data_IF_196869233310
#
_entry.id   IF_196869233310
#
_cell.length_a   1.000
_cell.length_b   1.000
_cell.length_c   1.000
_cell.angle_alpha   90.00
_cell.angle_beta   90.00
_cell.angle_gamma   90.00
#
_symmetry.space_group_name_H-M   'P 1'
#
loop_
_entity.id
_entity.type
_entity.pdbx_description
1 polymer ?
#
# COMPACT_ATOMS: atom_id res chain seq x y z
N UNK A 1 16.96 -25.24 5.87
CA UNK A 1 15.91 -25.59 5.11
C UNK A 1 16.54 -25.57 2.95
N UNK A 2 16.59 -23.90 2.94
CA UNK A 2 17.10 -24.04 1.77
C UNK A 2 18.49 -24.45 1.35
N UNK A 3 19.86 -23.95 2.28
CA UNK A 3 20.88 -24.82 2.12
C UNK A 3 21.10 -25.94 1.90
N UNK A 4 19.98 -26.61 3.04
CA UNK A 4 20.38 -28.43 2.82
C UNK A 4 19.59 -29.11 1.53
N UNK A 5 18.54 -28.31 1.41
CA UNK A 5 18.13 -28.39 -0.35
C UNK A 5 19.06 -28.57 -1.50
N UNK A 6 19.71 -27.54 -1.86
CA UNK A 6 21.00 -27.28 -2.71
C UNK A 6 22.13 -28.00 -2.10
N UNK A 7 22.05 -28.49 -1.00
CA UNK A 7 23.07 -29.53 -0.90
C UNK A 7 22.32 -30.65 -1.42
N UNK A 8 21.45 -30.88 -1.00
CA UNK A 8 20.75 -32.43 -1.21
C UNK A 8 20.69 -32.47 -3.38
N UNK A 9 20.65 -31.35 -3.90
CA UNK A 9 20.62 -31.00 -5.43
C UNK A 9 22.15 -31.72 -5.46
N UNK A 10 23.39 -31.13 -4.93
CA UNK A 10 24.32 -31.31 -5.19
C UNK A 10 24.70 -32.29 -4.78
N UNK A 11 24.18 -33.25 -4.02
CA UNK A 11 24.61 -34.64 -3.48
C UNK A 11 24.00 -35.44 -4.38
N UNK A 12 23.04 -35.44 -5.32
CA UNK A 12 22.30 -36.21 -6.10
C UNK A 12 23.20 -36.12 -7.85
N UNK A 13 23.15 -35.04 -7.54
CA UNK A 13 24.55 -34.54 -8.99
C UNK A 13 25.69 -35.46 -8.90
N UNK A 14 26.10 -35.71 -7.83
CA UNK A 14 27.00 -36.21 -7.32
C UNK A 14 27.41 -37.36 -7.69
N UNK A 15 25.77 -38.14 -7.09
CA UNK A 15 25.82 -40.07 -7.35
C UNK A 15 25.07 -40.22 -8.36
N UNK A 16 24.57 -39.47 -9.17
CA UNK A 16 23.95 -39.46 -10.42
C UNK A 16 25.55 -39.92 -11.95
N UNK A 17 26.18 -38.84 -10.73
CA UNK A 17 27.21 -38.64 -12.12
C UNK A 17 28.46 -39.44 -11.79
N UNK A 18 28.60 -40.56 -10.29
CA UNK A 18 29.50 -41.26 -9.67
C UNK A 18 28.66 -42.80 -10.19
N UNK A 19 27.38 -43.24 -10.29
CA UNK A 19 26.60 -44.52 -11.12
C UNK A 19 27.08 -44.68 -12.79
N UNK A 20 27.03 -43.72 -13.05
CA UNK A 20 27.13 -43.06 -14.36
C UNK A 20 28.99 -44.02 -14.91
N UNK A 21 30.01 -43.41 -13.91
CA UNK A 21 31.06 -44.02 -13.80
C UNK A 21 30.90 -45.64 -13.95
N UNK A 22 29.93 -45.79 -12.82
CA UNK A 22 30.02 -47.35 -11.88
C UNK A 22 29.72 -48.35 -13.19
N UNK A 23 28.40 -48.07 -14.02
CA UNK A 23 27.78 -48.63 -14.57
C UNK A 23 28.74 -48.94 -16.38
N UNK A 24 29.89 -48.17 -16.39
CA UNK A 24 30.86 -48.72 -17.31
C UNK A 24 32.08 -49.23 -17.23
N UNK A 25 31.92 -48.98 -15.93
CA UNK A 25 33.21 -50.40 -15.02
C UNK A 25 32.48 -52.07 -15.04
N UNK A 26 31.53 -52.54 -15.43
CA UNK A 26 30.74 -53.27 -15.58
C UNK A 26 30.33 -53.70 -17.15
N UNK A 27 30.17 -52.57 -17.63
CA UNK A 27 29.45 -53.15 -19.19
C UNK A 27 31.23 -53.12 -19.86
N UNK A 28 32.42 -53.08 -19.71
CA UNK A 28 33.62 -53.47 -20.09
C UNK A 28 34.29 -54.79 -19.78
N UNK A 29 33.16 -55.33 -19.21
CA UNK A 29 33.55 -57.16 -18.61
C UNK A 29 32.48 -57.74 -19.14
N UNK A 30 30.95 -56.99 -20.05
CA UNK A 30 30.20 -58.21 -20.33
C UNK A 30 29.55 -57.64 -22.43
N UNK A 31 30.65 -58.09 -22.77
CA UNK A 31 29.91 -58.28 -24.35
C UNK A 31 28.44 -57.25 -25.08
N UNK A 32 29.14 -56.45 -25.42
CA UNK A 32 28.26 -55.85 -26.79
C UNK A 32 27.47 -56.31 -27.38
N UNK A 33 26.27 -55.78 -27.00
CA UNK A 33 24.89 -55.46 -27.86
C UNK A 33 24.83 -54.11 -28.62
N UNK A 34 24.70 -54.33 -30.19
CA UNK A 34 24.88 -52.95 -30.89
C UNK A 34 23.63 -52.13 -30.55
N UNK A 35 24.12 -50.86 -30.39
CA UNK A 35 22.98 -50.17 -30.76
C UNK A 35 23.61 -48.28 -30.94
N UNK A 36 23.68 -47.81 -31.69
CA UNK A 36 24.65 -46.84 -32.30
C UNK A 36 25.23 -45.57 -31.50
N UNK A 37 26.75 -45.75 -31.05
CA UNK A 37 27.35 -45.35 -30.50
C UNK A 37 27.55 -44.02 -30.72
N UNK A 38 26.61 -42.70 -30.17
CA UNK A 38 27.88 -41.28 -30.35
C UNK A 38 29.11 -41.20 -29.43
N UNK A 39 30.30 -41.34 -29.70
CA UNK A 39 31.06 -41.67 -29.34
C UNK A 39 31.50 -40.08 -28.85
N UNK A 40 30.51 -40.29 -26.85
CA UNK A 40 31.52 -38.95 -26.16
C UNK A 40 32.20 -39.37 -25.37
N UNK A 41 33.29 -38.57 -25.44
CA UNK A 41 34.57 -38.91 -25.01
C UNK A 41 34.83 -38.55 -23.82
N UNK A 42 35.86 -38.70 -23.03
CA UNK A 42 35.94 -38.49 -20.90
C UNK A 42 35.92 -37.11 -21.10
N UNK A 43 36.48 -36.33 -22.27
CA UNK A 43 36.71 -34.66 -22.16
C UNK A 43 35.28 -34.24 -22.43
N UNK A 44 34.47 -34.79 -22.82
CA UNK A 44 33.16 -33.97 -23.37
C UNK A 44 32.25 -34.39 -21.60
N UNK A 45 32.49 -35.39 -21.22
CA UNK A 45 31.88 -35.76 -19.55
C UNK A 45 32.26 -35.12 -18.75
N UNK A 46 33.78 -34.46 -18.22
CA UNK A 46 34.40 -33.32 -17.63
C UNK A 46 33.55 -32.11 -17.51
N UNK A 47 33.79 -31.82 -19.07
CA UNK A 47 33.39 -30.80 -19.52
C UNK A 47 31.40 -30.29 -19.15
N UNK A 48 30.74 -31.80 -19.28
CA UNK A 48 29.60 -31.70 -18.51
C UNK A 48 29.57 -31.22 -16.84
N UNK A 49 30.27 -32.13 -16.62
CA UNK A 49 30.31 -32.17 -14.84
C UNK A 49 30.90 -30.13 -14.51
N UNK A 50 31.68 -30.24 -15.44
CA UNK A 50 32.22 -28.73 -14.82
C UNK A 50 31.05 -27.39 -15.39
N UNK A 51 30.40 -27.67 -16.31
CA UNK A 51 28.97 -27.13 -17.42
C UNK A 51 28.09 -27.01 -16.19
N UNK A 52 27.49 -28.14 -15.02
CA UNK A 52 26.59 -28.06 -14.74
C UNK A 52 27.16 -27.71 -13.36
N UNK A 53 28.41 -27.72 -12.93
CA UNK A 53 28.89 -27.08 -11.41
C UNK A 53 28.70 -25.60 -11.83
N UNK A 54 28.98 -25.01 -12.62
CA UNK A 54 29.48 -23.50 -13.14
C UNK A 54 27.73 -22.81 -13.42
N UNK A 55 26.87 -24.01 -13.59
CA UNK A 55 25.10 -23.24 -14.39
C UNK A 55 24.80 -23.10 -12.35
N UNK A 56 25.03 -24.41 -11.57
CA UNK A 56 24.33 -24.17 -9.99
C UNK A 56 24.98 -23.34 -9.54
N UNK A 57 26.49 -22.95 -9.42
CA UNK A 57 26.59 -21.40 -8.80
C UNK A 57 26.30 -20.40 -9.45
N UNK A 58 25.92 -20.32 -10.98
CA UNK A 58 25.15 -19.02 -11.64
C UNK A 58 23.61 -19.00 -10.93
N UNK A 59 23.18 -20.08 -10.40
CA UNK A 59 21.33 -20.11 -10.01
C UNK A 59 21.99 -19.85 -8.70
N UNK A 60 22.64 -19.53 -7.87
CA UNK A 60 22.86 -19.02 -6.52
C UNK A 60 23.03 -17.85 -6.31
N UNK A 61 24.09 -17.20 -7.36
CA UNK A 61 24.67 -15.87 -7.50
C UNK A 61 23.59 -15.10 -7.73
N UNK A 62 22.45 -15.71 -9.20
CA UNK A 62 21.38 -14.52 -10.05
C UNK A 62 19.91 -14.85 -8.91
N UNK A 63 19.21 -15.37 -8.14
CA UNK A 63 18.39 -16.25 -7.42
C UNK A 63 18.32 -15.17 -5.93
N UNK A 64 17.58 -14.21 -6.17
CA UNK A 64 17.02 -13.88 -4.53
C UNK A 64 17.05 -15.00 -3.63
N UNK A 65 17.46 -14.68 -2.48
CA UNK A 65 17.30 -15.41 -1.19
C UNK A 65 16.10 -15.81 -0.85
N UNK A 66 14.48 -15.37 -1.28
CA UNK A 66 13.54 -15.47 -0.80
C UNK A 66 13.14 -16.62 -2.03
N UNK A 67 13.89 -16.46 -3.57
CA UNK A 67 12.92 -17.36 -4.55
C UNK A 67 13.88 -18.57 -4.27
N UNK A 68 15.18 -18.70 -3.68
CA UNK A 68 16.12 -19.94 -3.69
C UNK A 68 15.31 -20.71 -1.92
N UNK A 69 14.45 -20.30 -1.08
CA UNK A 69 14.06 -20.74 -0.15
C UNK A 69 12.75 -21.12 -0.32
N UNK A 70 12.19 -20.79 -1.69
CA UNK A 70 10.53 -21.24 -2.08
C UNK A 70 10.85 -22.07 -3.16
N UNK A 71 11.99 -22.96 -3.10
CA UNK A 71 12.49 -24.11 -4.17
C UNK A 71 11.90 -25.22 -3.69
N UNK A 72 10.66 -25.83 -4.18
CA UNK A 72 10.15 -26.89 -3.98
C UNK A 72 11.33 -28.07 -5.06
N UNK A 73 10.82 -29.77 -4.51
CA UNK A 73 11.07 -30.56 -5.26
C UNK A 73 10.96 -31.02 -6.79
N UNK A 74 9.56 -30.37 -6.76
CA UNK A 74 8.95 -30.51 -8.43
C UNK A 74 10.15 -29.42 -9.11
N UNK A 75 10.36 -28.09 -8.68
CA UNK A 75 11.21 -26.97 -9.45
C UNK A 75 12.33 -27.70 -9.95
N UNK A 76 13.38 -28.61 -8.81
CA UNK A 76 14.41 -28.68 -9.21
C UNK A 76 13.69 -30.26 -10.37
N UNK A 77 13.50 -31.00 -9.89
CA UNK A 77 12.96 -32.05 -11.28
C UNK A 77 13.36 -31.12 -12.78
N UNK A 78 12.01 -30.23 -12.76
CA UNK A 78 11.61 -29.50 -13.65
C UNK A 78 13.14 -28.55 -14.08
N UNK A 79 13.72 -27.92 -13.64
CA UNK A 79 15.31 -27.45 -13.74
C UNK A 79 16.01 -28.35 -14.24
N UNK A 80 16.16 -29.63 -13.90
CA UNK A 80 17.23 -30.50 -14.20
C UNK A 80 16.43 -31.03 -15.47
N UNK A 81 15.51 -31.08 -15.71
CA UNK A 81 14.66 -32.09 -16.95
C UNK A 81 15.19 -31.09 -18.35
N UNK A 82 15.00 -29.33 -17.64
CA UNK A 82 15.68 -28.83 -18.69
C UNK A 82 16.75 -28.27 -19.10
N UNK A 83 17.93 -28.91 -18.26
CA UNK A 83 19.13 -28.66 -18.29
C UNK A 83 19.31 -30.20 -19.45
N UNK A 84 19.08 -31.54 -18.71
CA UNK A 84 19.30 -32.87 -19.73
C UNK A 84 18.38 -32.28 -21.32
N UNK A 85 17.29 -31.99 -21.83
CA UNK A 85 16.72 -31.49 -22.79
C UNK A 85 17.55 -30.94 -23.62
N UNK A 86 18.93 -29.95 -23.54
CA UNK A 86 19.31 -28.98 -24.41
C UNK A 86 20.94 -28.71 -23.90
N UNK A 87 21.14 -29.84 -24.78
CA UNK A 87 22.61 -29.58 -24.80
C UNK A 87 23.80 -28.30 -25.09
N UNK A 88 22.54 -27.60 -26.15
CA UNK A 88 23.47 -26.54 -26.03
C UNK A 88 22.17 -25.03 -26.15
N UNK A 89 21.56 -24.55 -24.74
CA UNK A 89 20.87 -23.50 -24.64
C UNK A 89 21.61 -22.28 -23.63
N UNK A 90 21.63 -21.39 -24.24
CA UNK A 90 22.02 -19.83 -23.28
C UNK A 90 21.49 -20.08 -21.96
N UNK A 91 22.11 -19.06 -20.08
CA UNK A 91 21.47 -19.07 -19.21
C UNK A 91 20.00 -19.31 -19.03
N UNK A 92 19.45 -19.64 -18.40
CA UNK A 92 18.23 -20.01 -18.31
C UNK A 92 17.35 -18.58 -17.69
N UNK A 93 16.66 -18.10 -19.00
CA UNK A 93 16.48 -16.43 -18.61
C UNK A 93 15.07 -16.83 -17.47
N UNK A 94 14.98 -16.42 -16.41
CA UNK A 94 14.61 -16.73 -15.16
C UNK A 94 12.70 -16.04 -15.72
N UNK A 95 12.67 -15.06 -17.12
CA UNK A 95 11.19 -15.00 -17.23
C UNK A 95 10.73 -15.55 -18.57
N UNK A 96 11.51 -16.72 -18.80
CA UNK A 96 10.58 -17.89 -19.70
C UNK A 96 10.24 -18.94 -18.27
N UNK A 97 10.00 -19.09 -17.10
CA UNK A 97 9.48 -19.72 -15.96
C UNK A 97 8.26 -19.54 -15.33
N UNK A 98 8.45 -17.58 -15.72
CA UNK A 98 7.33 -17.09 -15.46
C UNK A 98 6.15 -16.80 -16.57
N UNK A 99 6.37 -17.26 -17.56
CA UNK A 99 5.23 -17.34 -18.79
C UNK A 99 4.48 -18.55 -18.70
N UNK A 100 4.80 -19.62 -18.18
CA UNK A 100 4.17 -20.74 -18.09
C UNK A 100 3.03 -21.11 -16.64
N UNK A 101 3.25 -20.04 -15.91
CA UNK A 101 1.67 -19.56 -14.88
C UNK A 101 1.28 -18.21 -15.52
N UNK A 102 0.16 -18.55 -16.00
CA UNK A 102 -0.96 -17.74 -15.99
C UNK A 102 -1.23 -17.03 -14.48
N UNK A 103 -0.82 -15.56 -15.16
CA UNK A 103 -0.38 -14.65 -13.87
C UNK A 103 -1.30 -14.59 -13.26
N UNK A 104 -1.72 -15.37 -12.11
CA UNK A 104 -2.95 -14.80 -11.94
C UNK A 104 -3.24 -13.66 -11.36
N UNK A 105 -4.35 -12.56 -11.07
CA UNK A 105 -4.30 -11.35 -11.44
C UNK A 105 -4.24 -11.12 -9.45
N UNK A 106 -3.39 -10.00 -8.90
CA UNK A 106 -3.45 -9.86 -8.11
C UNK A 106 -4.10 -8.07 -7.49
N UNK A 107 -4.77 -8.10 -6.62
CA UNK A 107 -5.12 -6.91 -5.91
C UNK A 107 -4.77 -6.64 -4.62
N UNK A 108 -4.25 -4.72 -4.84
CA UNK A 108 -4.13 -4.06 -3.56
C UNK A 108 -5.20 -3.06 -3.13
N UNK A 109 -5.46 -3.19 -1.96
CA UNK A 109 -6.19 -2.39 -1.42
C UNK A 109 -5.27 -1.78 -0.77
N UNK A 110 -5.48 -0.16 -1.43
CA UNK A 110 -4.48 0.32 -0.79
C UNK A 110 -4.33 1.98 -0.12
N UNK A 111 -4.28 2.63 0.89
CA UNK A 111 -3.93 3.76 1.53
C UNK A 111 -3.33 4.60 0.67
N UNK A 112 -3.53 5.83 0.48
CA UNK A 112 -2.73 6.75 -0.50
C UNK A 112 -2.41 7.75 0.67
N UNK A 113 -2.91 7.97 1.80
CA UNK A 113 -2.62 9.08 3.06
C UNK A 113 -3.49 10.18 2.88
N UNK A 114 -3.74 11.39 3.75
CA UNK A 114 -4.45 12.74 3.67
C UNK A 114 -4.30 13.39 2.32
N UNK A 115 -2.83 13.47 1.71
CA UNK A 115 -2.49 14.25 0.13
C UNK A 115 -1.31 14.12 -0.09
N UNK A 116 -0.32 14.72 0.76
CA UNK A 116 1.07 14.55 0.56
C UNK A 116 1.77 13.28 0.04
N UNK A 117 2.67 13.22 -1.03
CA UNK A 117 2.87 11.93 -1.62
C UNK A 117 4.13 11.87 -0.42
N UNK A 118 4.46 11.95 0.12
CA UNK A 118 5.76 11.64 1.32
C UNK A 118 4.80 11.15 2.61
N UNK A 119 3.81 11.37 2.96
CA UNK A 119 2.99 10.52 3.17
C UNK A 119 2.48 8.83 2.94
N UNK A 120 2.39 8.75 2.00
CA UNK A 120 2.82 7.42 1.66
C UNK A 120 3.64 6.35 2.37
N UNK A 121 2.86 5.26 2.73
CA UNK A 121 3.82 4.02 3.10
C UNK A 121 4.34 3.30 1.70
N UNK A 122 5.79 3.42 2.02
CA UNK A 122 6.73 2.58 1.45
C UNK A 122 6.08 1.35 0.68
N UNK A 123 5.36 0.83 0.99
CA UNK A 123 4.29 -0.44 0.52
C UNK A 123 4.06 -0.11 -0.41
N UNK A 124 2.70 1.04 -0.57
CA UNK A 124 1.59 1.61 -1.03
C UNK A 124 2.43 2.10 -2.79
N UNK A 125 3.63 3.06 -2.34
CA UNK A 125 4.23 3.38 -3.43
C UNK A 125 4.97 2.33 -4.40
N UNK A 126 5.20 1.56 -3.40
CA UNK A 126 5.54 -0.12 -4.11
C UNK A 126 4.75 -0.54 -5.07
N UNK A 127 3.48 -0.49 -4.41
CA UNK A 127 2.54 -1.24 -5.28
C UNK A 127 1.82 -0.45 -6.11
N UNK A 128 1.65 0.71 -5.91
CA UNK A 128 1.65 1.62 -7.12
C UNK A 128 2.43 1.58 -8.41
N UNK A 129 4.21 1.67 -8.43
CA UNK A 129 5.14 1.37 -9.27
C UNK A 129 5.02 0.00 -9.75
N UNK A 130 4.39 -1.18 -9.21
CA UNK A 130 4.27 -2.39 -9.48
C UNK A 130 2.98 -2.60 -10.71
N UNK A 131 2.12 -1.87 -10.54
CA UNK A 131 0.45 -1.80 -11.13
C UNK A 131 0.55 -1.95 -12.56
N UNK A 132 -0.36 -2.40 -12.93
CA UNK A 132 -1.06 -2.31 -14.23
C UNK A 132 -2.36 -1.76 -15.00
N UNK A 133 -2.84 -1.83 -13.49
CA UNK A 133 -4.15 -1.13 -13.04
C UNK A 133 -4.19 -0.21 -12.15
N UNK A 134 -4.24 1.30 -11.87
CA UNK A 134 -5.00 1.66 -10.48
C UNK A 134 -6.45 2.05 -11.03
N UNK A 135 -6.93 1.57 -9.73
CA UNK A 135 -8.18 2.48 -9.38
C UNK A 135 -8.68 3.15 -8.30
N UNK A 136 -8.79 4.62 -8.97
CA UNK A 136 -8.90 5.69 -7.82
C UNK A 136 -9.89 5.94 -7.46
N UNK A 137 -10.75 6.88 -6.57
CA UNK A 137 -11.39 7.26 -6.29
C UNK A 137 -10.85 9.08 -6.53
N UNK A 138 -12.64 9.77 -6.95
CA UNK A 138 -12.08 11.52 -7.28
C UNK A 138 -11.13 11.86 -5.89
N UNK A 139 -11.23 11.54 -4.72
CA UNK A 139 -10.60 11.86 -3.44
C UNK A 139 -8.98 12.06 -3.58
N UNK A 140 -8.77 11.01 -4.29
CA UNK A 140 -7.08 10.73 -4.58
C UNK A 140 -6.43 11.83 -4.81
N UNK A 141 -5.78 12.59 -4.30
CA UNK A 141 -5.02 13.76 -4.73
C UNK A 141 -4.15 13.37 -5.51
N UNK A 142 -3.98 14.52 -6.69
CA UNK A 142 -3.12 14.92 -7.85
C UNK A 142 -1.95 14.40 -7.60
N UNK A 143 -0.97 14.84 -6.53
CA UNK A 143 0.26 14.29 -6.59
C UNK A 143 0.69 12.97 -6.27
N UNK A 144 -0.53 12.57 -5.74
CA UNK A 144 -0.28 11.18 -5.77
C UNK A 144 -0.49 10.16 -7.42
N UNK A 145 -1.58 10.57 -7.75
CA UNK A 145 -1.48 10.23 -9.15
C UNK A 145 -0.31 10.25 -9.83
N UNK A 146 0.26 11.74 -9.82
CA UNK A 146 1.11 12.03 -10.65
C UNK A 146 2.79 10.71 -10.05
N UNK A 147 2.88 10.21 -9.43
CA UNK A 147 3.69 9.33 -9.08
C UNK A 147 3.41 7.80 -9.94
N UNK A 148 2.20 7.45 -10.28
CA UNK A 148 1.89 6.43 -11.35
C UNK A 148 2.63 6.25 -12.32
N UNK A 149 3.44 5.25 -12.94
CA UNK A 149 3.90 4.97 -14.02
C UNK A 149 3.07 4.90 -15.28
N UNK A 150 3.44 5.90 -16.40
CA UNK A 150 2.82 5.74 -17.80
C UNK A 150 2.37 4.72 -18.31
N UNK A 151 3.27 3.56 -18.29
CA UNK A 151 2.69 2.56 -18.34
C UNK A 151 1.37 1.80 -17.66
N UNK A 152 1.06 2.29 -16.46
CA UNK A 152 0.01 2.02 -16.12
C UNK A 152 -1.20 2.27 -16.43
N UNK A 153 -2.31 1.82 -16.51
CA UNK A 153 -3.83 2.19 -16.94
C UNK A 153 -4.51 2.95 -15.80
N UNK A 154 -4.69 4.17 -15.76
CA UNK A 154 -5.63 5.20 -14.15
C UNK A 154 -7.03 5.20 -14.57
N UNK A 155 -7.82 4.56 -13.77
CA UNK A 155 -8.92 4.70 -14.29
C UNK A 155 -9.57 5.78 -12.51
N UNK A 156 -10.58 6.92 -12.91
CA UNK A 156 -10.79 7.58 -12.02
C UNK A 156 -12.43 7.69 -11.60
N UNK A 157 -12.74 6.92 -10.55
CA UNK A 157 -14.27 7.30 -10.34
C UNK A 157 -14.92 8.36 -10.51
N UNK A 158 -16.24 8.35 -11.51
CA UNK A 158 -16.62 9.81 -11.57
C UNK A 158 -17.84 9.67 -10.36
N UNK A 159 -17.65 10.10 -9.25
CA UNK A 159 -18.73 10.00 -7.88
C UNK A 159 -19.32 11.58 -8.47
N UNK A 160 -20.55 11.42 -8.17
CA UNK A 160 -21.02 12.37 -8.00
C UNK A 160 -22.34 12.07 -7.28
N UNK A 161 -23.04 13.32 -6.64
CA UNK A 161 -24.31 13.05 -5.86
C UNK A 161 -25.46 12.45 -6.50
N UNK A 162 -25.81 11.22 -5.80
CA UNK A 162 -27.01 10.40 -6.05
C UNK A 162 -26.40 9.30 -7.06
N UNK A 163 -24.93 9.40 -7.35
CA UNK A 163 -24.40 8.60 -8.51
C UNK A 163 -23.16 7.18 -7.76
N UNK A 164 -22.94 7.51 -6.51
CA UNK A 164 -22.02 6.83 -5.39
C UNK A 164 -21.99 5.43 -5.62
N UNK A 165 -22.91 4.81 -5.56
CA UNK A 165 -23.20 2.91 -5.78
C UNK A 165 -22.86 2.42 -6.95
N UNK A 166 -23.60 3.19 -7.94
CA UNK A 166 -22.96 2.74 -9.42
C UNK A 166 -21.61 3.04 -9.27
N UNK A 167 -21.24 3.90 -9.36
CA UNK A 167 -19.88 4.19 -9.25
C UNK A 167 -18.79 3.55 -8.70
N UNK A 168 -19.34 2.67 -7.86
CA UNK A 168 -18.71 1.70 -6.63
C UNK A 168 -18.74 0.55 -7.35
N UNK A 169 -19.57 -0.07 -8.19
CA UNK A 169 -20.05 -1.20 -8.73
C UNK A 169 -18.85 -1.30 -9.97
N UNK A 170 -19.11 0.13 -10.47
CA UNK A 170 -17.75 0.19 -11.79
C UNK A 170 -16.39 0.20 -11.29
N UNK A 171 -15.96 0.48 -10.35
CA UNK A 171 -14.58 -0.18 -9.85
C UNK A 171 -14.46 -1.24 -9.50
N UNK A 172 -15.82 -1.79 -8.90
CA UNK A 172 -15.31 -3.17 -8.50
C UNK A 172 -15.29 -3.69 -9.73
N UNK A 173 -16.15 -3.71 -10.78
CA UNK A 173 -16.33 -4.65 -12.17
C UNK A 173 -14.81 -4.57 -12.68
N UNK A 174 -14.41 -3.35 -13.27
CA UNK A 174 -13.14 -3.29 -13.80
C UNK A 174 -11.86 -3.79 -13.11
N UNK A 175 -12.09 -4.09 -11.74
CA UNK A 175 -11.23 -4.68 -10.54
C UNK A 175 -11.07 -5.83 -11.22
N UNK A 176 -12.58 -6.34 -11.48
CA UNK A 176 -12.72 -8.09 -11.45
C UNK A 176 -11.95 -8.28 -13.13
N UNK A 177 -12.19 -7.40 -14.26
CA UNK A 177 -12.29 -7.55 -15.39
C UNK A 177 -10.24 -7.43 -15.57
N UNK A 178 -9.67 -6.70 -14.50
CA UNK A 178 -8.60 -6.75 -15.00
C UNK A 178 -7.80 -7.70 -14.11
N UNK A 179 -8.16 -8.02 -12.87
CA UNK A 179 -7.34 -9.85 -12.00
C UNK A 179 -7.63 -10.76 -13.03
N UNK A 180 -8.97 -10.62 -13.83
CA UNK A 180 -9.38 -12.12 -15.05
C UNK A 180 -8.35 -12.03 -16.02
N UNK A 181 -7.71 -10.74 -16.84
CA UNK A 181 -6.42 -10.52 -17.08
C UNK A 181 -5.06 -10.52 -16.54
N UNK A 182 -5.43 -11.13 -15.73
CA UNK A 182 -3.85 -11.24 -14.96
C UNK A 182 -2.75 -9.77 -14.55
N UNK A 183 -3.69 -9.07 -14.21
CA UNK A 183 -3.10 -7.53 -14.16
C UNK A 183 -3.25 -7.39 -12.90
N UNK A 184 -1.56 -6.76 -11.98
CA UNK A 184 -1.58 -5.99 -10.61
C UNK A 184 -3.21 -5.02 -10.93
N UNK A 185 -3.69 -5.02 -10.07
CA UNK A 185 -4.33 -4.24 -9.92
C UNK A 185 -4.41 -3.32 -8.35
N UNK A 186 -4.14 -2.12 -8.55
CA UNK A 186 -4.20 -1.61 -7.39
C UNK A 186 -5.37 -0.28 -7.20
N UNK A 187 -5.99 -0.83 -6.07
CA UNK A 187 -7.21 0.32 -5.70
C UNK A 187 -6.75 1.05 -4.67
N UNK A 188 -6.91 2.52 -5.17
CA UNK A 188 -5.87 3.52 -4.48
C UNK A 188 -7.06 4.63 -3.59
N UNK A 189 -7.00 4.37 -2.15
CA UNK A 189 -8.12 4.81 -1.49
C UNK A 189 -7.57 5.98 -0.85
N UNK A 190 -7.90 6.92 -0.58
CA UNK A 190 -7.55 8.52 0.49
C UNK A 190 -7.37 7.84 1.51
N UNK A 191 -6.70 8.57 2.22
CA UNK A 191 -6.77 8.07 4.03
C UNK A 191 -6.27 6.67 4.18
N UNK A 192 -6.56 5.63 5.26
CA UNK A 192 -6.82 4.47 5.23
C UNK A 192 -7.92 3.58 4.86
N UNK A 193 -7.61 2.58 4.04
CA UNK A 193 -8.53 1.67 3.65
C UNK A 193 -9.60 1.73 4.57
N UNK A 194 -9.82 1.08 5.63
CA UNK A 194 -10.52 0.55 6.59
C UNK A 194 -10.91 1.57 7.32
N UNK A 195 -10.79 3.05 7.73
CA UNK A 195 -11.26 4.04 8.34
C UNK A 195 -12.49 4.55 7.15
N UNK A 196 -14.10 4.78 7.24
CA UNK A 196 -14.74 5.07 6.69
C UNK A 196 -14.58 5.32 5.30
N UNK A 197 -13.38 4.23 4.41
CA UNK A 197 -12.88 3.92 2.91
C UNK A 197 -14.16 2.91 2.25
N UNK A 198 -15.25 2.37 3.30
CA UNK A 198 -15.58 1.27 2.26
C UNK A 198 -14.62 -0.13 2.01
N UNK A 199 -13.25 -0.19 2.87
CA UNK A 199 -12.29 -1.24 1.75
C UNK A 199 -12.92 -2.71 2.32
N UNK A 200 -13.30 -2.55 3.56
CA UNK A 200 -13.83 -3.85 3.79
C UNK A 200 -15.06 -4.76 3.18
N UNK A 201 -15.90 -3.43 2.90
CA UNK A 201 -16.56 -4.40 1.61
C UNK A 201 -16.43 -4.50 -0.06
N UNK A 202 -15.24 -3.87 0.11
CA UNK A 202 -14.60 -4.04 -1.17
C UNK A 202 -13.94 -5.58 -1.01
N UNK A 203 -12.94 -5.84 -0.19
CA UNK A 203 -12.04 -7.08 -0.22
C UNK A 203 -13.18 -7.87 0.25
N UNK A 204 -14.47 -8.00 0.64
CA UNK A 204 -15.43 -9.09 0.82
C UNK A 204 -15.94 -9.13 -0.28
N UNK A 205 -16.29 -8.26 -1.34
CA UNK A 205 -15.96 -8.66 -3.10
C UNK A 205 -15.13 -9.34 -3.45
N UNK A 206 -14.15 -8.83 -3.44
CA UNK A 206 -12.88 -9.65 -4.26
C UNK A 206 -12.66 -11.27 -3.96
N UNK A 207 -13.03 -11.03 -2.60
CA UNK A 207 -12.65 -12.67 -1.80
C UNK A 207 -13.64 -13.65 -2.26
N UNK A 208 -14.99 -13.04 -2.04
CA UNK A 208 -16.30 -13.99 -2.76
C UNK A 208 -16.09 -14.20 -4.68
N UNK A 209 -14.96 -13.48 -5.20
CA UNK A 209 -14.83 -13.84 -6.25
C UNK A 209 -13.54 -14.43 -6.53
N UNK A 210 -13.01 -14.79 -5.87
CA UNK A 210 -11.82 -16.36 -5.54
C UNK A 210 -10.43 -15.37 -5.80
N UNK A 211 -10.50 -13.89 -5.07
CA UNK A 211 -9.07 -12.93 -5.29
C UNK A 211 -8.84 -12.21 -3.61
N UNK A 212 -8.18 -13.24 -3.25
CA UNK A 212 -7.49 -12.50 -1.91
C UNK A 212 -7.09 -10.91 -1.59
N UNK A 213 -7.59 -10.09 -1.81
CA UNK A 213 -6.61 -8.66 -2.11
C UNK A 213 -5.35 -8.45 -0.65
N UNK A 214 -4.75 -7.46 -0.97
CA UNK A 214 -3.50 -7.60 -0.22
C UNK A 214 -3.91 -5.90 0.21
N UNK A 215 -3.81 -5.47 1.40
CA UNK A 215 -4.65 -4.56 2.31
C UNK A 215 -3.29 -4.13 2.26
N UNK A 216 -2.96 -2.66 2.47
CA UNK A 216 -1.87 -1.60 2.89
C UNK A 216 -2.48 -0.29 3.37
N UNK A 217 -1.93 -0.42 4.47
CA UNK A 217 -2.27 0.72 5.54
C UNK A 217 -1.98 1.84 4.87
N UNK A 218 -2.87 2.52 4.88
CA UNK A 218 -2.80 4.12 4.45
C UNK A 218 -2.40 5.43 6.19
N UNK A 219 -1.92 6.38 5.66
CA UNK A 219 -2.14 7.53 7.41
C UNK A 219 -3.58 7.92 7.09
N UNK A 220 -4.30 8.12 8.16
CA UNK A 220 -5.35 8.24 8.06
C UNK A 220 -5.45 9.97 8.27
N UNK A 221 -6.62 10.64 7.56
CA UNK A 221 -6.81 11.87 8.01
C UNK A 221 -7.31 12.33 9.21
N UNK A 222 -8.10 11.75 9.81
CA UNK A 222 -8.57 11.66 11.28
C UNK A 222 -7.87 11.92 12.47
N UNK A 223 -6.20 11.54 11.97
CA UNK A 223 -5.52 11.32 13.42
C UNK A 223 -3.86 12.24 12.37
N UNK A 224 -3.64 12.12 11.17
CA UNK A 224 -2.53 13.06 10.50
C UNK A 224 -3.34 14.74 10.07
N UNK A 225 -4.63 14.97 9.93
CA UNK A 225 -4.90 16.25 9.46
C UNK A 225 -4.75 17.08 10.92
N UNK A 226 -5.21 16.77 12.26
CA UNK A 226 -4.80 17.32 13.67
C UNK A 226 -3.89 17.57 13.75
N UNK A 227 -2.65 16.72 13.51
CA UNK A 227 -1.25 16.74 13.73
C UNK A 227 -0.59 17.86 12.53
N UNK A 228 -0.94 18.18 11.82
CA UNK A 228 -0.66 19.00 10.26
C UNK A 228 -0.89 20.09 10.48
N UNK A 229 -1.79 20.14 11.14
CA UNK A 229 -2.74 21.71 11.63
C UNK A 229 -2.05 21.92 13.63
N UNK A 230 -1.51 21.37 14.24
CA UNK A 230 -0.78 21.46 15.28
C UNK A 230 -1.63 21.20 16.38
N UNK A 231 -2.81 19.94 16.35
CA UNK A 231 -3.79 19.89 17.24
C UNK A 231 -3.49 18.87 17.36
N UNK A 232 -2.97 18.18 18.96
CA UNK A 232 -2.51 17.18 19.04
C UNK A 232 -3.53 16.07 19.49
N UNK A 233 -4.01 14.87 18.85
CA UNK A 233 -4.97 14.07 18.98
C UNK A 233 -5.13 13.75 20.69
N UNK A 234 -4.40 13.42 21.11
CA UNK A 234 -4.24 12.90 22.81
C UNK A 234 -3.62 13.91 23.48
N UNK A 235 -3.62 14.48 24.87
CA UNK A 235 -2.58 14.90 25.10
C UNK A 235 -3.10 14.79 27.25
N UNK A 236 -1.55 14.50 27.96
CA UNK A 236 -2.06 13.37 29.29
C UNK A 236 -3.19 14.05 30.11
N UNK A 237 -2.69 15.85 30.02
CA UNK A 237 -4.22 16.62 31.01
C UNK A 237 -5.11 16.68 30.36
N UNK A 238 -5.32 16.64 28.99
CA UNK A 238 -6.75 17.76 28.15
C UNK A 238 -7.09 16.18 27.95
N UNK A 239 -6.68 15.14 26.86
CA UNK A 239 -7.35 14.64 26.37
C UNK A 239 -7.03 13.23 26.41
N UNK A 240 -7.76 12.25 27.10
CA UNK A 240 -7.23 10.94 26.89
C UNK A 240 -7.88 9.48 26.08
N UNK A 241 -8.25 10.07 25.38
CA UNK A 241 -9.54 9.52 24.36
C UNK A 241 -9.42 10.46 23.02
N UNK A 242 -9.85 9.71 22.09
CA UNK A 242 -9.74 9.80 20.52
C UNK A 242 -11.12 9.25 20.02
N UNK A 243 -12.38 10.09 19.83
CA UNK A 243 -13.37 9.17 19.06
C UNK A 243 -13.40 9.98 17.09
N UNK A 244 -13.27 8.71 16.58
CA UNK A 244 -13.40 9.20 15.12
C UNK A 244 -15.15 8.89 14.67
N UNK A 245 -15.73 9.69 14.24
CA UNK A 245 -17.18 10.13 13.75
C UNK A 245 -17.01 10.24 12.60
N UNK A 246 -18.34 9.19 11.62
CA UNK A 246 -18.87 10.34 10.45
C UNK A 246 -19.85 10.65 10.95
N UNK A 247 -19.65 12.42 9.63
CA UNK A 247 -20.61 13.61 9.90
C UNK A 247 -22.22 13.09 9.15
N UNK A 248 -21.73 11.61 8.23
CA UNK A 248 -22.92 11.18 7.60
C UNK A 248 -22.46 9.91 7.57
N UNK A 249 -24.36 9.38 7.96
CA UNK A 249 -24.65 7.99 8.07
C UNK A 249 -24.98 7.33 6.66
N UNK A 250 -25.30 5.94 6.73
CA UNK A 250 -25.90 5.24 5.53
C UNK A 250 -27.43 6.20 4.84
N UNK A 251 -26.94 6.40 3.63
CA UNK A 251 -27.79 7.07 2.37
C UNK A 251 -28.04 8.75 3.36
N UNK A 252 -27.15 9.15 3.39
CA UNK A 252 -27.05 10.35 3.97
C UNK A 252 -27.69 10.75 4.92
N UNK A 253 -28.31 10.08 6.10
CA UNK A 253 -29.01 9.90 7.25
C UNK A 253 -27.82 10.54 8.15
N UNK A 254 -28.53 11.31 9.31
CA UNK A 254 -26.99 12.02 10.46
C UNK A 254 -27.26 10.84 11.12
N UNK A 255 -26.13 10.45 11.23
CA UNK A 255 -25.95 9.67 12.64
C UNK A 255 -25.83 10.27 13.78
N UNK A 256 -26.30 9.37 15.15
CA UNK A 256 -26.08 10.58 16.24
C UNK A 256 -25.30 11.05 16.91
N UNK A 257 -24.88 12.46 17.73
CA UNK A 257 -24.01 12.76 17.58
C UNK A 257 -23.60 12.03 19.32
N UNK A 258 -22.35 12.28 19.24
CA UNK A 258 -21.52 11.31 20.60
C UNK A 258 -21.69 12.49 21.62
N UNK A 259 -21.81 11.60 22.42
CA UNK A 259 -21.74 12.51 24.01
C UNK A 259 -20.29 12.90 24.57
N UNK A 260 -20.85 14.36 25.40
CA UNK A 260 -20.01 15.09 25.54
C UNK A 260 -19.17 14.66 26.94
N UNK A 261 -17.82 14.35 26.30
CA UNK A 261 -16.93 14.02 27.67
C UNK A 261 -15.50 15.20 27.10
N UNK A 262 -15.41 15.41 28.55
CA UNK A 262 -14.21 16.45 28.13
C UNK A 262 -12.89 16.44 28.36
N UNK A 263 -12.82 15.08 28.30
CA UNK A 263 -11.37 14.54 28.10
C UNK A 263 -11.25 13.58 27.06
N UNK A 264 -12.12 13.97 26.27
CA UNK A 264 -12.15 13.19 24.58
C UNK A 264 -12.23 14.29 23.68
N UNK A 265 -10.99 13.91 22.70
CA UNK A 265 -10.89 14.75 21.15
C UNK A 265 -11.88 14.08 20.77
N UNK A 266 -12.62 14.62 19.65
CA UNK A 266 -13.63 13.77 18.78
C UNK A 266 -13.09 14.65 17.21
N UNK A 267 -12.93 13.97 16.41
CA UNK A 267 -12.86 14.02 15.06
C UNK A 267 -13.85 13.44 13.89
N UNK A 268 -14.79 14.30 13.44
CA UNK A 268 -16.14 13.92 12.15
C UNK A 268 -15.38 14.01 10.98
N UNK A 269 -15.42 12.85 10.35
CA UNK A 269 -15.00 13.04 8.97
C UNK A 269 -16.19 12.89 8.05
N UNK A 270 -16.14 13.85 6.85
CA UNK A 270 -17.45 13.75 5.98
C UNK A 270 -18.51 14.04 6.77
N UNK A 271 -18.14 16.01 7.62
CA UNK A 271 -19.19 16.39 8.49
C UNK A 271 -19.47 17.53 7.82
N UNK A 272 -18.40 18.35 6.83
CA UNK A 272 -18.55 19.83 6.49
C UNK A 272 -19.79 20.46 5.71
N UNK A 273 -20.21 19.74 4.77
CA UNK A 273 -21.02 19.61 3.90
C UNK A 273 -22.52 20.02 5.26
N UNK A 274 -22.50 19.37 6.05
CA UNK A 274 -23.62 19.25 7.57
C UNK A 274 -23.60 19.83 8.00
N UNK A 275 -22.41 20.53 8.52
CA UNK A 275 -21.75 21.40 9.58
C UNK A 275 -22.80 22.27 10.31
N UNK A 276 -23.64 23.01 10.38
CA UNK A 276 -24.87 23.67 11.08
C UNK A 276 -25.94 22.79 11.39
N UNK A 277 -25.70 21.70 10.83
CA UNK A 277 -27.03 20.47 11.61
C UNK A 277 -26.18 19.66 12.51
N UNK A 278 -24.94 19.30 12.25
CA UNK A 278 -23.95 18.65 13.36
C UNK A 278 -24.02 19.40 14.37
N UNK A 279 -23.33 20.66 14.46
CA UNK A 279 -23.03 21.43 15.70
C UNK A 279 -24.47 21.43 16.47
N UNK A 280 -25.55 22.13 15.81
CA UNK A 280 -26.59 22.18 16.16
C UNK A 280 -27.42 21.09 17.29
N UNK A 281 -26.77 19.74 16.47
CA UNK A 281 -27.35 18.11 17.37
C UNK A 281 -26.29 18.60 18.68
N UNK A 282 -25.25 18.84 18.49
CA UNK A 282 -24.40 19.12 19.37
C UNK A 282 -24.52 19.66 20.90
N UNK A 283 -24.74 21.09 20.63
CA UNK A 283 -25.28 22.05 21.42
C UNK A 283 -26.45 21.92 22.01
N UNK A 284 -27.15 21.12 21.38
CA UNK A 284 -29.16 21.36 21.49
C UNK A 284 -29.05 20.55 23.02
N UNK A 285 -30.73 21.25 23.68
CA UNK A 285 -30.72 21.05 24.99
C UNK A 285 -31.33 19.24 25.43
N UNK A 286 -31.67 19.23 24.60
CA UNK A 286 -32.39 17.64 24.40
C UNK A 286 -31.17 16.28 24.16
N UNK A 287 -29.84 16.93 23.36
CA UNK A 287 -29.05 15.79 23.63
C UNK A 287 -27.39 16.15 24.40
N UNK A 288 -27.27 15.93 25.41
CA UNK A 288 -25.75 15.95 26.20
C UNK A 288 -24.92 17.14 25.77
N UNK A 289 -25.35 18.63 26.18
CA UNK A 289 -24.86 19.15 25.62
C UNK A 289 -23.46 19.66 25.91
N UNK A 290 -22.68 19.17 24.55
CA UNK A 290 -20.89 20.40 24.27
C UNK A 290 -21.38 21.33 24.82
N UNK A 291 -20.13 21.82 25.66
CA UNK A 291 -20.55 23.84 26.03
C UNK A 291 -20.09 24.05 24.40
N UNK A 292 -20.67 25.41 24.32
CA UNK A 292 -20.92 26.51 22.90
C UNK A 292 -19.19 26.88 22.93
N UNK A 293 -18.82 27.21 24.25
CA UNK A 293 -17.21 27.38 24.14
C UNK A 293 -15.91 26.49 24.07
N UNK A 294 -16.47 24.92 23.71
CA UNK A 294 -15.81 23.89 23.01
C UNK A 294 -14.90 24.03 21.97
N UNK A 295 -13.46 24.30 22.09
CA UNK A 295 -12.42 24.47 20.76
C UNK A 295 -12.82 23.78 19.83
N UNK A 296 -12.63 24.14 18.76
CA UNK A 296 -12.88 22.97 17.69
C UNK A 296 -11.80 23.79 16.36
N UNK A 297 -11.90 22.80 15.58
CA UNK A 297 -10.98 23.11 14.34
C UNK A 297 -11.62 22.68 13.00
N UNK A 298 -11.74 23.30 11.73
CA UNK A 298 -12.27 23.11 10.65
C UNK A 298 -11.29 23.03 10.01
N UNK A 299 -10.39 21.48 9.09
CA UNK A 299 -9.28 21.21 8.20
C UNK A 299 -9.23 20.90 7.54
N UNK A 300 -8.92 21.66 6.06
CA UNK A 300 -9.90 21.32 4.76
C UNK A 300 -8.12 21.09 3.95
N UNK A 301 -8.23 19.94 3.04
CA UNK A 301 -6.75 19.69 2.27
C UNK A 301 -5.57 19.47 3.41
N UNK A 302 -5.71 18.74 3.99
CA UNK A 302 -4.57 18.84 4.80
C UNK A 302 -3.67 17.76 4.13
N UNK A 303 -2.50 18.37 4.43
CA UNK A 303 -1.06 18.04 3.71
C UNK A 303 -1.03 18.66 2.28
N UNK A 304 -2.09 19.18 2.11
CA UNK A 304 -1.74 19.72 0.48
C UNK A 304 -1.21 21.13 0.11
N UNK A 305 -0.95 21.86 -0.85
CA UNK A 305 -0.12 22.58 -0.71
C UNK A 305 -1.20 24.06 -0.17
N UNK A 306 -2.44 23.71 -0.26
CA UNK A 306 -3.34 24.96 0.01
C UNK A 306 -4.97 24.46 0.67
N UNK A 307 -4.08 23.58 1.76
CA UNK A 307 -4.44 23.23 3.23
C UNK A 307 -5.33 24.57 3.96
N UNK A 308 -6.48 24.39 4.69
CA UNK A 308 -6.39 25.75 5.52
C UNK A 308 -7.12 24.81 6.71
N UNK A 309 -6.65 25.35 7.99
CA UNK A 309 -7.01 25.76 9.17
C UNK A 309 -7.79 26.73 10.12
N UNK A 310 -9.49 26.50 9.93
CA UNK A 310 -10.08 27.16 10.83
C UNK A 310 -10.41 27.25 11.84
N UNK A 311 -9.48 27.74 12.93
CA UNK A 311 -10.06 27.45 14.36
C UNK A 311 -10.73 28.13 15.40
N UNK A 312 -11.81 28.12 15.76
CA UNK A 312 -12.63 28.47 16.53
C UNK A 312 -13.52 27.39 17.94
N UNK A 313 -14.55 28.18 18.17
CA UNK A 313 -14.93 27.47 19.20
C UNK A 313 -16.63 26.90 18.23
N UNK A 314 -17.30 25.76 18.81
CA UNK A 314 -18.70 25.22 18.67
C UNK A 314 -19.57 26.36 18.42
N UNK A 315 -19.65 27.76 19.10
CA UNK A 315 -20.61 28.96 18.92
C UNK A 315 -20.41 29.32 17.46
N UNK A 316 -18.59 29.56 17.06
CA UNK A 316 -18.66 30.41 15.47
C UNK A 316 -18.40 29.61 15.01
N UNK A 317 -17.72 28.35 14.68
CA UNK A 317 -17.48 27.80 13.97
C UNK A 317 -18.05 27.65 12.20
N UNK A 318 -19.79 27.55 12.47
CA UNK A 318 -20.47 27.36 11.27
C UNK A 318 -20.28 29.04 10.63
N UNK A 319 -20.42 30.23 11.35
CA UNK A 319 -20.51 31.19 10.98
C UNK A 319 -19.07 31.57 10.12
N UNK A 320 -17.76 31.09 10.55
CA UNK A 320 -16.80 31.06 10.22
C UNK A 320 -15.97 29.90 9.03
N UNK A 321 -17.20 29.41 8.56
CA UNK A 321 -17.07 28.35 7.80
C UNK A 321 -17.85 29.32 6.44
N UNK A 322 -18.63 29.64 6.83
CA UNK A 322 -19.83 30.44 6.22
C UNK A 322 -19.23 31.66 5.15
N UNK A 323 -18.34 32.21 5.96
CA UNK A 323 -17.64 33.80 5.68
C UNK A 323 -16.43 33.04 4.74
N UNK A 324 -15.40 32.21 5.49
CA UNK A 324 -14.39 31.77 4.18
C UNK A 324 -14.87 31.26 3.55
N UNK A 325 -16.26 30.72 3.07
CA UNK A 325 -16.21 29.21 2.43
C UNK A 325 -15.81 28.38 2.65
N UNK A 326 -16.19 26.34 1.96
CA UNK A 326 -15.18 25.86 2.02
C UNK A 326 -14.93 24.87 1.07
N UNK A 327 -13.57 24.22 1.40
CA UNK A 327 -12.86 23.59 0.46
C UNK A 327 -12.86 22.18 0.37
N UNK A 328 -13.44 21.37 0.41
CA UNK A 328 -13.76 19.96 0.57
C UNK A 328 -12.37 18.96 -0.14
N UNK A 329 -11.85 18.18 0.13
CA UNK A 329 -12.66 17.33 1.68
C UNK A 329 -11.88 17.98 2.96
N UNK A 330 -12.25 17.98 4.11
CA UNK A 330 -12.21 18.87 5.17
C UNK A 330 -12.97 17.68 6.30
N UNK A 331 -12.23 18.26 7.52
CA UNK A 331 -12.57 17.58 8.84
C UNK A 331 -12.88 18.05 10.00
N UNK A 332 -13.60 18.04 11.26
CA UNK A 332 -14.14 18.74 12.00
C UNK A 332 -13.36 18.38 13.23
N UNK A 333 -12.54 18.81 13.72
CA UNK A 333 -12.34 18.54 15.06
C UNK A 333 -12.41 19.08 16.41
N UNK A 334 -13.16 18.99 17.70
CA UNK A 334 -13.79 19.20 18.20
C UNK A 334 -13.04 18.56 20.01
N UNK A 335 -12.58 19.21 20.59
CA UNK A 335 -12.26 19.29 22.44
C UNK A 335 -11.15 20.23 22.74
N UNK A 336 -10.84 19.96 23.57
CA UNK A 336 -10.04 20.77 24.50
C UNK A 336 -8.61 20.72 24.08
N UNK A 337 -8.26 19.66 23.24
CA UNK A 337 -7.03 19.25 23.10
C UNK A 337 -6.72 20.31 21.44
N UNK A 338 -7.67 21.02 20.89
CA UNK A 338 -7.46 22.22 19.55
C UNK A 338 -6.82 23.21 20.53
N UNK A 339 -6.64 23.42 21.78
CA UNK A 339 -6.16 24.54 22.37
C UNK A 339 -4.81 24.75 23.14
N UNK A 340 -4.35 23.00 23.08
CA UNK A 340 -3.24 22.64 24.05
C UNK A 340 -2.24 23.43 23.68
N UNK A 341 -1.77 23.53 22.03
CA UNK A 341 -0.61 24.20 21.56
C UNK A 341 -0.92 25.33 20.67
N UNK A 342 -2.09 26.25 21.29
CA UNK A 342 -2.36 27.51 20.29
C UNK A 342 -3.01 28.24 21.45
N UNK A 343 -2.89 29.75 21.54
CA UNK A 343 -3.41 30.38 22.40
C UNK A 343 -3.94 31.68 21.94
N UNK A 344 -4.77 31.70 21.15
CA UNK A 344 -5.83 32.86 20.93
C UNK A 344 -7.17 32.99 21.13
N UNK A 345 -7.11 34.26 21.23
CA UNK A 345 -8.42 35.23 22.24
C UNK A 345 -9.69 35.81 20.96
N UNK A 346 -9.44 35.37 19.56
CA UNK A 346 -10.28 35.87 18.34
C UNK A 346 -11.23 34.55 18.03
N UNK A 347 -12.60 34.90 17.58
CA UNK A 347 -13.63 34.07 17.79
C UNK A 347 -13.43 33.29 16.70
N UNK A 348 -12.61 33.26 15.62
CA UNK A 348 -11.49 32.21 14.44
C UNK A 348 -10.69 32.66 14.41
N UNK A 349 -9.73 31.98 13.87
CA UNK A 349 -8.67 32.54 13.07
C UNK A 349 -8.23 31.32 12.06
N UNK A 350 -7.66 31.82 10.52
CA UNK A 350 -8.23 31.22 9.74
C UNK A 350 -6.08 30.99 9.12
N UNK A 351 -5.76 29.96 8.84
CA UNK A 351 -4.58 29.77 8.23
C UNK A 351 -4.30 28.76 7.18
N UNK A 352 -4.08 29.80 6.25
CA UNK A 352 -3.79 29.32 4.79
C UNK A 352 -2.38 28.65 4.74
N UNK A 353 -2.52 27.42 3.87
CA UNK A 353 -1.01 26.82 3.13
C UNK A 353 -0.42 25.57 4.23
N UNK A 354 0.12 24.65 3.58
CA UNK A 354 0.97 23.55 4.37
C UNK A 354 2.73 23.81 3.96
N UNK A 355 3.29 24.09 4.91
CA UNK A 355 4.85 24.48 4.83
C UNK A 355 5.64 23.19 5.47
N UNK A 356 4.79 22.33 6.06
CA UNK A 356 5.90 21.51 7.10
C UNK A 356 6.79 20.50 6.84
N UNK A 357 6.78 20.47 5.75
CA UNK A 357 8.15 19.45 5.50
C UNK A 357 8.84 20.22 4.10
N UNK A 358 8.51 21.57 3.96
CA UNK A 358 9.70 22.45 3.34
C UNK A 358 10.54 22.62 4.04
N UNK A 359 11.64 21.72 3.93
CA UNK A 359 13.37 22.30 4.12
C UNK A 359 13.74 20.98 5.36
N UNK A 360 12.79 19.87 5.12
CA UNK A 360 13.12 18.59 5.39
C UNK A 360 14.89 17.84 4.82
N UNK A 361 14.24 18.17 3.58
CA UNK A 361 15.19 17.70 2.80
C UNK A 361 16.64 18.49 2.33
N UNK A 362 16.15 19.41 2.54
CA UNK A 362 17.39 20.80 2.89
C UNK A 362 18.39 20.68 3.70
N UNK A 363 17.81 20.39 5.23
CA UNK A 363 18.03 20.06 6.29
C UNK A 363 19.11 18.58 6.05
N UNK A 364 18.76 18.10 5.78
CA UNK A 364 18.77 16.37 5.39
C UNK A 364 20.27 16.33 4.80
N UNK A 365 20.03 17.09 3.55
CA UNK A 365 20.48 16.88 2.68
C UNK A 365 22.15 17.78 3.21
N UNK A 366 21.94 18.94 4.36
CA UNK A 366 22.74 20.02 4.37
C UNK A 366 24.06 19.22 5.70
N UNK A 367 22.80 18.13 6.30
CA UNK A 367 23.65 16.95 7.20
C UNK A 367 24.54 15.96 6.72
N UNK A 368 23.99 15.54 5.46
CA UNK A 368 24.89 14.31 5.08
C UNK A 368 26.02 15.36 3.95
N UNK A 369 26.32 16.16 3.57
CA UNK A 369 26.84 17.40 3.13
C UNK A 369 27.89 17.67 4.21
N UNK A 370 27.47 18.05 5.47
CA UNK A 370 27.89 19.00 6.26
C UNK A 370 29.21 17.75 7.07
N UNK A 371 28.59 16.18 7.25
CA UNK A 371 29.95 15.09 7.44
C UNK A 371 30.74 15.21 6.74
N UNK A 372 31.37 15.44 5.24
CA UNK A 372 32.92 15.40 4.82
C UNK A 372 33.60 14.80 6.36
N UNK A 373 34.44 13.74 5.61
CA UNK A 373 35.52 13.56 6.49
C UNK A 373 36.53 14.50 7.14
N UNK A 374 36.64 15.56 7.72
CA UNK A 374 37.40 16.45 8.10
C UNK A 374 38.58 16.52 8.91
N UNK A 375 40.02 16.07 8.16
CA UNK A 375 41.31 16.71 8.33
C UNK A 375 41.62 15.38 9.63
#
# INVERSE_FOLDING_TARGET
MACERLGKIRRRMWEEDHVTELDLEEDDETGQRASFNTLVTHEDRDAARSRRVRWLNQICEYWPLRRLAAINDDDVEAILRSYAATSASPPLDPSRLDERRAKTGRIFLAGSGPGNPDLLTTATHKAILAADLILADKLVPSPVLELVPRRAEVYIARKFPGNAEKAQEELLEMGLLGLKAGKTVVRLKQGDPYVYGRGAEEYAFFRKQGYEAIVLPGITSALSAPLLATIPATHREVADQVLICTGTGRKGAAPEPPEYVPTRTVVFLMALHRLSALVDSLVAEDGKRWPKNTPCAVIERASCPDQRVIRSSLEYVCSAVEEEGSRPPGLLVVGWSCSVLWEGKQKWVVEDGFRRFEGIEAEMVAQVLGKGPGV
#
